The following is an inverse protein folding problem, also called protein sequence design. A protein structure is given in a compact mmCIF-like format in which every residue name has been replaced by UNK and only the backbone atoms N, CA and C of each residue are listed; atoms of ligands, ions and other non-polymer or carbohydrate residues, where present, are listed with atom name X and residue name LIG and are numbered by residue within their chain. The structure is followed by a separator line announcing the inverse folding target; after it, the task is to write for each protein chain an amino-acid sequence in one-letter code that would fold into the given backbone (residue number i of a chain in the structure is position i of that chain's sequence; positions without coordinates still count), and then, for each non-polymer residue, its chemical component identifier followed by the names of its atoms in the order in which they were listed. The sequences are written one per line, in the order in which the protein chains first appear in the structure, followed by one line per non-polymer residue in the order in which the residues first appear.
data_IF_223409032029
#
_entry.id   IF_223409032029
#
_cell.length_a   1.000
_cell.length_b   1.000
_cell.length_c   1.000
_cell.angle_alpha   90.00
_cell.angle_beta   90.00
_cell.angle_gamma   90.00
#
_symmetry.space_group_name_H-M   'P 1'
#
loop_
_entity.id
_entity.type
_entity.pdbx_description
1 polymer ?
#
# COMPACT_ATOMS: atom_id res chain seq x y z
N UNK A 1 -7.69 21.01 4.00
CA UNK A 1 -6.78 19.75 3.50
C UNK A 1 -8.17 18.60 2.68
N UNK A 2 -8.41 18.72 0.89
CA UNK A 2 -9.00 17.99 0.77
C UNK A 2 -8.48 16.49 1.04
N UNK A 3 -9.15 15.52 1.40
CA UNK A 3 -8.25 13.51 1.75
C UNK A 3 -9.17 13.37 0.54
N UNK A 4 -7.91 12.69 -0.43
CA UNK A 4 -8.12 11.95 -1.75
C UNK A 4 -9.14 10.24 -1.34
N UNK A 5 -9.03 10.10 -0.16
CA UNK A 5 -9.81 8.55 0.11
C UNK A 5 -10.95 9.43 1.70
N UNK A 6 -11.32 8.58 1.60
CA UNK A 6 -12.73 8.88 2.55
C UNK A 6 -13.18 8.21 3.30
N UNK A 7 -13.32 7.69 4.26
CA UNK A 7 -13.78 6.48 4.67
C UNK A 7 -15.90 6.97 4.67
N UNK A 8 -16.83 6.05 4.23
CA UNK A 8 -17.92 6.59 4.26
C UNK A 8 -19.12 5.39 5.61
N UNK A 9 -19.50 6.46 6.09
CA UNK A 9 -19.91 5.59 7.86
C UNK A 9 -21.56 5.53 7.27
N UNK A 10 -21.99 6.07 6.25
CA UNK A 10 -23.80 6.22 6.30
C UNK A 10 -24.65 4.96 6.55
N UNK A 11 -23.75 3.81 6.33
CA UNK A 11 -24.18 2.27 6.47
C UNK A 11 -24.07 1.74 7.85
N UNK A 12 -23.40 2.30 8.90
CA UNK A 12 -23.00 1.58 10.19
C UNK A 12 -23.85 2.03 10.90
N UNK A 13 -24.71 0.95 11.84
CA UNK A 13 -25.73 1.33 12.72
C UNK A 13 -25.14 1.42 13.83
N UNK A 14 -25.95 1.78 15.01
CA UNK A 14 -25.20 2.68 15.92
C UNK A 14 -24.85 1.73 17.03
N UNK A 15 -25.13 0.90 16.98
CA UNK A 15 -24.09 -0.62 17.75
C UNK A 15 -22.66 -0.41 17.61
N UNK A 16 -22.42 -0.67 16.22
CA UNK A 16 -21.22 -0.63 15.34
C UNK A 16 -20.64 0.67 15.47
N UNK A 17 -21.49 1.45 15.09
CA UNK A 17 -21.02 2.97 15.97
C UNK A 17 -20.12 3.32 17.20
N UNK A 18 -20.87 3.15 17.88
CA UNK A 18 -20.50 2.72 19.11
C UNK A 18 -19.30 1.93 19.63
N UNK A 19 -19.14 1.08 18.88
CA UNK A 19 -18.14 -0.13 19.00
C UNK A 19 -16.69 0.63 18.64
N UNK A 20 -16.95 0.84 17.39
CA UNK A 20 -15.63 1.92 16.71
C UNK A 20 -15.21 2.88 17.68
N UNK A 21 -16.26 3.88 17.63
CA UNK A 21 -15.73 5.13 19.09
C UNK A 21 -15.10 4.32 20.26
N UNK A 22 -15.00 3.14 21.19
CA UNK A 22 -14.75 2.42 21.80
C UNK A 22 -13.16 2.31 21.32
N UNK A 23 -13.19 1.62 20.21
CA UNK A 23 -11.76 1.08 19.96
C UNK A 23 -10.34 2.20 19.59
N UNK A 24 -11.32 3.71 19.16
CA UNK A 24 -10.28 4.41 19.03
C UNK A 24 -9.16 4.80 19.82
N UNK A 25 -9.23 4.78 21.53
CA UNK A 25 -8.15 5.08 22.23
C UNK A 25 -6.85 3.93 22.10
N UNK A 26 -7.88 2.43 22.20
CA UNK A 26 -6.69 1.40 21.92
C UNK A 26 -5.88 1.25 20.95
N UNK A 27 -6.42 1.95 19.28
CA UNK A 27 -6.11 1.59 18.17
C UNK A 27 -4.61 3.24 18.25
N UNK A 28 -5.12 4.26 18.38
CA UNK A 28 -3.96 5.21 19.05
C UNK A 28 -3.06 4.40 20.03
N UNK A 29 -2.69 3.78 20.98
CA UNK A 29 -1.94 2.94 21.81
C UNK A 29 -1.28 2.06 21.12
N UNK A 30 -1.79 1.62 20.08
CA UNK A 30 -1.15 0.30 18.97
C UNK A 30 -0.25 0.80 18.15
N UNK A 31 -1.21 2.13 17.45
CA UNK A 31 -0.24 2.98 16.47
C UNK A 31 0.73 3.60 17.07
N UNK A 32 1.48 4.21 18.15
CA UNK A 32 1.96 4.44 18.97
C UNK A 32 3.24 3.20 19.09
N UNK A 33 3.20 1.98 19.47
CA UNK A 33 3.95 1.06 19.47
C UNK A 33 4.16 0.68 18.08
N UNK A 34 3.52 0.82 16.98
CA UNK A 34 4.22 0.69 15.83
C UNK A 34 5.07 1.94 15.57
N UNK A 35 5.02 2.78 15.72
CA UNK A 35 5.94 4.05 15.75
C UNK A 35 6.59 3.68 16.55
N UNK A 36 7.16 3.83 17.38
CA UNK A 36 8.22 3.67 18.75
C UNK A 36 8.53 1.93 18.10
N UNK A 37 8.27 0.90 17.58
CA UNK A 37 9.09 -0.35 17.04
C UNK A 37 8.98 -1.21 18.27
N UNK A 38 7.98 -0.92 19.31
CA UNK A 38 7.84 -1.84 20.41
C UNK A 38 6.87 -2.79 20.36
N UNK A 39 6.02 -2.92 19.16
CA UNK A 39 5.10 -3.87 18.94
C UNK A 39 5.70 -5.27 18.26
N UNK A 40 5.06 -6.40 18.58
CA UNK A 40 5.69 -8.04 18.51
C UNK A 40 5.75 -7.45 16.86
N UNK A 41 6.55 -8.46 16.24
CA UNK A 41 7.44 -7.67 15.06
C UNK A 41 7.69 -6.93 14.91
N UNK A 42 7.96 -6.11 15.51
CA UNK A 42 8.53 -4.89 14.90
C UNK A 42 10.26 -4.63 13.94
N UNK A 43 10.85 -5.98 14.05
CA UNK A 43 11.68 -5.86 13.08
C UNK A 43 11.11 -6.00 11.62
N UNK A 44 9.92 -5.97 11.41
CA UNK A 44 9.25 -6.28 9.97
C UNK A 44 8.27 -5.06 9.37
N UNK A 45 8.58 -3.96 10.41
CA UNK A 45 7.68 -2.36 10.01
C UNK A 45 7.94 -1.96 9.08
N UNK A 46 9.22 -2.17 8.33
CA UNK A 46 9.98 -1.03 7.16
C UNK A 46 8.57 -0.45 6.40
N UNK A 47 7.89 -1.60 6.13
CA UNK A 47 6.47 -0.37 5.15
C UNK A 47 6.06 0.41 5.78
N UNK A 48 6.13 1.08 6.51
CA UNK A 48 5.48 2.26 7.89
C UNK A 48 5.88 3.71 7.24
N UNK A 49 7.12 3.09 7.32
CA UNK A 49 7.84 4.75 6.58
C UNK A 49 8.42 5.06 5.34
N UNK A 50 8.14 3.39 4.49
CA UNK A 50 8.63 3.61 3.08
C UNK A 50 8.35 3.98 1.93
N UNK A 51 7.24 4.98 2.45
CA UNK A 51 6.55 6.04 1.26
C UNK A 51 7.33 7.44 1.43
N UNK A 52 7.31 7.81 2.67
CA UNK A 52 7.70 8.88 3.26
C UNK A 52 9.65 9.06 3.41
N UNK A 53 10.59 7.74 2.89
CA UNK A 53 11.93 7.85 3.08
C UNK A 53 12.71 7.13 2.03
N UNK A 54 11.50 6.37 1.07
CA UNK A 54 12.60 5.81 -0.02
C UNK A 54 11.42 5.56 -1.33
N UNK A 55 10.04 5.67 -1.19
CA UNK A 55 8.96 5.56 -2.19
C UNK A 55 9.37 5.72 -3.41
N UNK A 56 9.67 7.57 -3.64
CA UNK A 56 9.40 8.27 -4.94
C UNK A 56 10.85 8.25 -5.30
N UNK A 57 12.39 7.79 -4.10
CA UNK A 57 12.91 7.65 -5.17
C UNK A 57 13.14 6.43 -6.18
N UNK A 58 12.70 5.41 -5.71
CA UNK A 58 13.05 4.03 -6.16
C UNK A 58 12.15 4.25 -7.21
N UNK A 59 10.85 4.54 -7.39
CA UNK A 59 10.31 4.61 -8.72
C UNK A 59 11.19 5.48 -9.44
N UNK A 60 11.71 6.35 -9.14
CA UNK A 60 12.69 7.05 -9.88
C UNK A 60 13.80 6.28 -10.52
N UNK A 61 14.29 5.80 -9.95
CA UNK A 61 15.77 4.93 -10.36
C UNK A 61 14.72 3.54 -11.23
N UNK A 62 14.01 3.54 -10.65
CA UNK A 62 13.37 2.41 -11.53
C UNK A 62 12.98 2.84 -13.28
N UNK A 63 12.18 4.08 -12.98
CA UNK A 63 12.05 4.69 -14.11
C UNK A 63 13.24 5.16 -15.20
N UNK A 64 14.52 5.26 -14.54
CA UNK A 64 15.20 5.96 -15.41
C UNK A 64 16.27 4.30 -16.11
N UNK A 65 15.90 3.49 -15.09
CA UNK A 65 16.87 2.06 -15.25
C UNK A 65 15.96 2.05 -16.90
N UNK A 66 14.86 2.26 -16.52
CA UNK A 66 13.50 1.30 -17.77
C UNK A 66 13.77 2.15 -19.30
N UNK A 67 13.91 3.76 -18.89
CA UNK A 67 14.70 4.82 -20.25
C UNK A 67 15.39 4.28 -20.62
N UNK A 68 16.82 3.44 -19.93
CA UNK A 68 18.31 3.45 -20.27
C UNK A 68 18.60 2.47 -21.67
N UNK A 69 17.04 1.21 -21.10
CA UNK A 69 16.86 0.15 -22.07
C UNK A 69 17.01 0.53 -23.33
N UNK A 70 17.48 -0.11 -24.39
CA UNK A 70 17.85 -0.10 -25.46
C UNK A 70 16.63 -1.22 -26.59
N UNK A 71 16.12 -1.48 -25.66
CA UNK A 71 15.13 -2.56 -25.92
C UNK A 71 13.41 -2.43 -26.07
N UNK A 72 12.99 -2.62 -26.43
CA UNK A 72 11.26 -2.68 -26.44
C UNK A 72 10.70 -4.20 -26.54
N UNK A 73 10.01 -4.43 -25.30
CA UNK A 73 9.73 -5.55 -24.92
C UNK A 73 8.26 -5.91 -25.26
N UNK A 74 8.12 -6.69 -26.08
CA UNK A 74 6.72 -7.58 -26.79
C UNK A 74 5.80 -7.94 -25.49
N UNK A 75 6.62 -8.40 -24.38
CA UNK A 75 5.80 -9.34 -23.21
C UNK A 75 7.16 -8.85 -22.47
N UNK A 76 6.51 -9.14 -20.47
CA UNK A 76 7.06 -8.60 -19.68
C UNK A 76 6.48 -10.00 -18.93
N UNK A 77 7.16 -11.49 -18.07
CA UNK A 77 6.42 -12.30 -18.02
C UNK A 77 7.44 -12.44 -16.45
N UNK A 78 5.94 -12.72 -15.45
CA UNK A 78 6.67 -12.23 -14.04
C UNK A 78 6.84 -13.64 -13.70
N UNK A 79 7.72 -14.13 -12.89
CA UNK A 79 7.76 -15.26 -12.36
C UNK A 79 7.80 -14.71 -10.48
N UNK A 80 6.68 -15.54 -10.02
CA UNK A 80 6.12 -15.05 -8.64
C UNK A 80 5.04 -15.68 -7.64
N UNK A 81 5.41 -15.65 -6.18
CA UNK A 81 3.96 -16.41 -5.72
C UNK A 81 3.48 -15.64 -4.81
N UNK A 82 2.35 -15.13 -3.63
CA UNK A 82 1.91 -14.71 -2.99
C UNK A 82 1.96 -13.69 -2.90
N UNK A 83 2.87 -12.49 -2.04
CA UNK A 83 2.78 -10.67 -2.13
C UNK A 83 3.85 -10.79 -3.25
N UNK A 84 4.67 -11.37 -3.58
CA UNK A 84 5.60 -10.88 -5.08
C UNK A 84 4.91 -11.05 -6.28
N UNK A 85 3.66 -11.31 -6.20
CA UNK A 85 2.49 -11.83 -7.42
C UNK A 85 1.40 -11.24 -6.95
N UNK A 86 0.83 -11.02 -6.01
CA UNK A 86 -0.35 -10.27 -5.50
C UNK A 86 -0.64 -8.48 -5.54
N UNK A 87 0.48 -8.45 -5.30
CA UNK A 87 0.86 -6.59 -5.50
C UNK A 87 0.77 -6.48 -6.57
N UNK A 88 1.64 -6.75 -7.71
CA UNK A 88 1.87 -6.46 -8.87
C UNK A 88 0.74 -6.50 -9.82
N UNK A 89 -0.26 -8.01 -9.92
CA UNK A 89 -0.68 -7.85 -10.07
C UNK A 89 -2.83 -6.94 -9.78
N UNK A 90 -2.16 -7.03 -8.83
CA UNK A 90 -3.70 -5.79 -7.91
C UNK A 90 -3.46 -4.30 -8.76
N UNK A 91 -2.05 -4.23 -8.96
CA UNK A 91 -1.80 -3.00 -9.23
C UNK A 91 -2.04 -2.72 -10.68
N UNK A 92 -1.34 -3.50 -11.54
CA UNK A 92 -1.55 -3.68 -13.14
C UNK A 92 -3.47 -4.05 -13.69
N UNK A 93 -3.96 -4.94 -13.07
CA UNK A 93 -5.36 -4.67 -13.31
C UNK A 93 -6.05 -3.42 -12.53
N UNK A 94 -5.60 -2.83 -11.88
CA UNK A 94 -6.56 -1.59 -11.60
C UNK A 94 -6.17 -0.50 -12.57
N UNK A 95 -5.15 -0.43 -12.83
CA UNK A 95 -4.51 0.77 -13.83
C UNK A 95 -4.39 0.61 -15.48
N UNK A 96 -4.14 -0.90 -15.64
CA UNK A 96 -4.37 -1.23 -17.13
C UNK A 96 -5.60 -1.15 -17.51
N UNK A 97 -5.81 -1.13 -18.64
CA UNK A 97 -7.42 -0.84 -18.90
C UNK A 97 -7.99 -2.21 -19.66
N UNK A 98 -8.86 -3.03 -19.34
CA UNK A 98 -9.43 -4.40 -19.45
C UNK A 98 -9.74 -4.71 -21.52
N UNK A 99 -9.05 -3.65 -21.96
CA UNK A 99 -8.92 -4.05 -23.08
C UNK A 99 -7.56 -4.04 -24.00
N UNK A 100 -6.80 -5.18 -23.09
CA UNK A 100 -5.36 -5.17 -24.49
C UNK A 100 -6.12 -5.95 -25.44
N UNK A 101 -6.33 -5.64 -26.52
CA UNK A 101 -6.72 -6.55 -27.74
C UNK A 101 -5.91 -5.27 -29.05
#
# INVERSE_FOLDING_TARGET
MTHAIKLNEKFLDQALSAKADSLIAPAREQLQKLKDKTCVGSEWTGWFNWPETQGYKLEADVRAYVQDLDVNYDLVLIVGIGGSYLGTRAVTEALLHSYQG
#
